data_IF_367721781838
#
_entry.id   IF_367721781838
#
_cell.length_a   1.000
_cell.length_b   1.000
_cell.length_c   1.000
_cell.angle_alpha   90.00
_cell.angle_beta   90.00
_cell.angle_gamma   90.00
#
_symmetry.space_group_name_H-M   'P 1'
#
loop_
_entity.id
_entity.type
_entity.pdbx_description
1 polymer ?
#
# COMPACT_ATOMS: atom_id res chain seq x y z
N UNK A 1 -42.11 -3.15 3.02
CA UNK A 1 -41.81 -3.14 1.83
C UNK A 1 -40.37 -3.66 1.65
N UNK A 2 -39.38 -4.47 0.99
CA UNK A 2 -38.51 -4.68 1.23
C UNK A 2 -37.40 -4.48 0.34
N UNK A 3 -36.05 -3.84 0.83
CA UNK A 3 -35.36 -3.09 -0.15
C UNK A 3 -34.14 -4.13 0.22
N UNK A 4 -34.38 -5.37 -0.89
CA UNK A 4 -33.50 -6.32 -1.42
C UNK A 4 -31.83 -5.58 -2.08
N UNK A 5 -31.17 -5.41 -0.93
CA UNK A 5 -29.48 -5.21 -1.82
C UNK A 5 -29.08 -6.26 -2.20
N UNK A 6 -28.89 -6.57 -3.45
CA UNK A 6 -27.96 -7.71 -4.34
C UNK A 6 -27.00 -7.53 -3.99
N UNK A 7 -26.40 -7.94 -3.49
CA UNK A 7 -24.75 -8.32 -3.02
C UNK A 7 -24.19 -9.63 -3.89
N UNK A 8 -23.48 -9.23 -5.17
CA UNK A 8 -22.99 -10.27 -5.96
C UNK A 8 -21.47 -10.79 -5.80
N UNK A 9 -20.93 -12.14 -5.22
CA UNK A 9 -20.10 -12.43 -5.11
C UNK A 9 -19.21 -13.63 -6.51
N UNK A 10 -18.53 -12.85 -7.07
CA UNK A 10 -17.54 -14.31 -8.20
C UNK A 10 -16.58 -14.82 -7.46
N UNK A 11 -17.27 -16.20 -7.48
CA UNK A 11 -16.34 -16.96 -7.34
C UNK A 11 -15.93 -17.83 -7.98
N UNK A 12 -15.69 -17.38 -9.26
CA UNK A 12 -14.59 -18.03 -10.37
C UNK A 12 -14.18 -17.09 -11.38
N UNK A 13 -13.17 -17.22 -11.94
CA UNK A 13 -12.64 -16.37 -13.44
C UNK A 13 -11.70 -15.10 -12.72
N UNK A 14 -11.13 -14.07 -13.69
CA UNK A 14 -10.59 -13.03 -13.80
C UNK A 14 -10.82 -12.40 -12.11
N UNK A 15 -12.44 -12.38 -11.69
CA UNK A 15 -12.66 -11.31 -10.35
C UNK A 15 -13.37 -12.56 -9.63
N UNK A 16 -12.64 -13.52 -9.47
CA UNK A 16 -12.72 -14.97 -8.41
C UNK A 16 -12.71 -13.58 -6.99
N UNK A 17 -13.15 -14.33 -6.16
CA UNK A 17 -13.07 -13.44 -4.69
C UNK A 17 -13.47 -12.24 -4.30
N UNK A 18 -14.10 -11.15 -5.69
CA UNK A 18 -14.28 -10.11 -5.45
C UNK A 18 -15.86 -9.67 -5.41
N UNK A 19 -16.49 -8.83 -4.84
CA UNK A 19 -18.03 -8.61 -4.47
C UNK A 19 -18.44 -7.32 -4.69
N UNK A 20 -19.90 -7.01 -5.57
CA UNK A 20 -20.36 -5.73 -5.97
C UNK A 20 -21.71 -5.64 -5.41
N UNK A 21 -21.89 -4.64 -5.00
CA UNK A 21 -23.58 -4.39 -4.30
C UNK A 21 -24.08 -3.35 -5.23
N UNK A 22 -25.37 -4.42 -5.54
CA UNK A 22 -26.01 -3.19 -7.17
C UNK A 22 -27.08 -1.66 -6.50
N UNK A 23 -26.70 -2.05 -4.92
CA UNK A 23 -27.59 -0.91 -4.51
C UNK A 23 -26.56 0.37 -4.26
N UNK A 24 -26.03 0.09 -3.90
CA UNK A 24 -24.89 1.31 -3.63
C UNK A 24 -23.55 1.23 -4.48
N UNK A 25 -23.79 0.64 -5.69
CA UNK A 25 -22.02 0.51 -6.46
C UNK A 25 -21.01 0.36 -5.77
N UNK A 26 -20.97 -0.11 -4.58
CA UNK A 26 -19.72 -0.43 -3.57
C UNK A 26 -19.07 -1.98 -4.73
N UNK A 27 -17.88 -1.95 -4.24
CA UNK A 27 -17.46 -3.22 -4.80
C UNK A 27 -15.69 -3.29 -3.84
N UNK A 28 -15.18 -5.06 -3.84
CA UNK A 28 -14.05 -4.82 -3.31
C UNK A 28 -13.64 -6.02 -3.30
N UNK A 29 -12.87 -7.05 -2.14
CA UNK A 29 -12.25 -8.19 -2.01
C UNK A 29 -13.16 -8.73 -1.03
N UNK A 30 -13.34 -9.57 -0.73
CA UNK A 30 -14.19 -10.51 0.77
C UNK A 30 -13.70 -9.84 1.77
N UNK A 31 -12.15 -9.59 2.14
CA UNK A 31 -12.16 -8.66 3.14
C UNK A 31 -12.61 -7.39 3.50
N UNK A 32 -12.71 -6.83 2.44
CA UNK A 32 -13.65 -5.28 2.08
C UNK A 32 -15.06 -5.63 2.80
N UNK A 33 -15.61 -6.93 2.30
CA UNK A 33 -16.96 -7.05 2.45
C UNK A 33 -17.20 -7.60 4.09
N UNK A 34 -16.41 -7.86 4.85
CA UNK A 34 -16.26 -8.50 6.02
C UNK A 34 -16.23 -6.89 6.98
N UNK A 35 -15.01 -6.07 6.45
CA UNK A 35 -14.94 -5.14 7.18
C UNK A 35 -16.39 -4.10 6.89
N UNK A 36 -16.78 -3.94 5.89
CA UNK A 36 -18.06 -2.96 5.66
C UNK A 36 -19.47 -3.71 6.28
N UNK A 37 -19.97 -5.16 6.30
CA UNK A 37 -21.20 -5.94 6.83
C UNK A 37 -20.75 -5.65 8.08
N UNK A 38 -19.54 -5.84 9.00
CA UNK A 38 -19.44 -6.24 10.39
C UNK A 38 -18.96 -4.86 11.34
N UNK A 39 -18.52 -3.98 10.32
CA UNK A 39 -17.40 -3.10 10.96
C UNK A 39 -16.35 -3.12 11.60
N UNK A 40 -15.45 -4.47 11.01
CA UNK A 40 -14.48 -4.95 11.32
C UNK A 40 -13.16 -4.28 11.09
N UNK A 41 -12.15 -4.35 11.90
CA UNK A 41 -11.02 -3.83 11.16
C UNK A 41 -10.44 -4.59 10.48
N UNK A 42 -9.04 -4.29 9.79
CA UNK A 42 -8.52 -5.35 8.58
C UNK A 42 -7.81 -6.81 9.27
N UNK A 43 -7.72 -6.64 10.52
CA UNK A 43 -7.12 -7.72 11.43
C UNK A 43 -8.38 -8.71 11.87
N UNK A 44 -9.41 -7.83 12.56
CA UNK A 44 -10.36 -8.55 12.83
C UNK A 44 -11.25 -9.42 11.52
N UNK A 45 -11.08 -8.46 10.49
CA UNK A 45 -12.19 -9.69 9.26
C UNK A 45 -11.26 -10.79 9.05
N UNK A 46 -9.62 -10.39 8.67
CA UNK A 46 -8.44 -11.22 8.55
C UNK A 46 -9.16 -12.57 9.64
N UNK A 47 -8.75 -11.94 10.90
CA UNK A 47 -9.07 -13.51 11.99
C UNK A 47 -10.27 -14.08 11.68
N UNK A 48 -11.36 -13.49 11.40
CA UNK A 48 -12.96 -13.87 11.38
C UNK A 48 -12.84 -14.80 9.82
N UNK A 49 -12.23 -14.73 9.00
CA UNK A 49 -12.37 -15.26 7.52
C UNK A 49 -11.31 -16.60 7.69
N UNK A 50 -10.07 -16.48 8.68
CA UNK A 50 -9.03 -17.70 8.87
C UNK A 50 -10.70 -18.70 9.75
N UNK A 51 -11.35 -18.00 10.65
CA UNK A 51 -12.15 -18.65 11.33
C UNK A 51 -13.05 -19.59 10.51
N UNK A 52 -13.48 -19.12 9.42
CA UNK A 52 -14.49 -19.65 8.45
C UNK A 52 -13.95 -20.30 7.85
N UNK A 53 -12.83 -20.36 6.86
CA UNK A 53 -12.37 -21.88 6.14
C UNK A 53 -11.73 -22.85 6.72
N UNK A 54 -12.12 -23.15 8.05
CA UNK A 54 -11.53 -23.90 8.94
C UNK A 54 -10.21 -24.10 9.18
N UNK A 55 -9.06 -22.78 8.62
CA UNK A 55 -7.97 -22.55 9.24
C UNK A 55 -7.75 -22.47 10.82
N UNK A 56 -7.91 -24.25 11.24
CA UNK A 56 -7.52 -24.09 12.61
C UNK A 56 -6.53 -22.75 12.95
N UNK A 57 -6.29 -22.20 14.43
CA UNK A 57 -5.82 -21.50 15.34
C UNK A 57 -4.42 -22.76 15.41
N UNK A 58 -3.64 -22.89 14.56
CA UNK A 58 -2.73 -23.74 15.01
C UNK A 58 -2.08 -22.73 16.31
N UNK A 59 -2.17 -22.67 17.45
CA UNK A 59 -1.59 -22.06 18.26
C UNK A 59 0.03 -22.79 18.21
N UNK A 60 0.38 -22.30 17.12
CA UNK A 60 2.34 -21.74 17.28
C UNK A 60 1.71 -20.47 18.13
N UNK A 61 2.03 -20.66 19.39
CA UNK A 61 2.58 -20.00 20.37
C UNK A 61 3.95 -18.95 20.12
N UNK A 62 3.82 -18.40 18.72
CA UNK A 62 4.79 -17.24 18.89
C UNK A 62 4.78 -17.00 20.17
N UNK A 63 5.85 -17.28 21.11
CA UNK A 63 5.80 -16.06 22.52
C UNK A 63 6.03 -15.26 21.85
N UNK A 64 4.87 -14.03 22.27
CA UNK A 64 4.71 -13.02 21.91
C UNK A 64 6.15 -12.15 22.65
N UNK A 65 7.29 -11.77 22.68
CA UNK A 65 8.02 -10.93 22.89
C UNK A 65 7.21 -9.74 23.27
N UNK A 66 7.49 -9.92 24.66
CA UNK A 66 6.95 -8.64 25.62
C UNK A 66 6.77 -6.82 24.27
N UNK A 67 5.64 -6.91 24.91
CA UNK A 67 4.55 -5.30 24.01
C UNK A 67 5.64 -4.55 23.82
N UNK A 68 6.93 -4.51 22.70
CA UNK A 68 7.95 -3.50 22.08
C UNK A 68 7.23 -2.49 21.35
N UNK A 69 6.79 -1.45 21.74
CA UNK A 69 6.66 -0.40 20.49
C UNK A 69 7.00 -0.67 19.32
N UNK A 70 5.71 -0.93 18.54
CA UNK A 70 4.85 -1.31 17.17
C UNK A 70 5.87 -0.51 16.06
N UNK A 71 6.61 0.46 16.34
CA UNK A 71 7.73 0.58 15.40
C UNK A 71 8.94 -0.30 14.93
N UNK A 72 8.84 -1.28 15.43
CA UNK A 72 10.01 -2.72 15.59
C UNK A 72 9.21 -3.72 14.29
N UNK A 73 8.15 -4.13 14.23
CA UNK A 73 7.11 -5.11 13.51
C UNK A 73 7.98 -5.28 11.88
N UNK A 74 8.70 -4.07 11.56
CA UNK A 74 9.61 -4.06 9.85
C UNK A 74 10.75 -4.42 10.06
N UNK A 75 10.90 -4.52 11.32
CA UNK A 75 12.70 -5.62 11.66
C UNK A 75 13.05 -6.58 11.17
N UNK A 76 11.97 -7.35 11.31
CA UNK A 76 12.17 -9.14 11.45
C UNK A 76 11.46 -9.96 10.30
N UNK A 77 11.28 -9.29 9.17
CA UNK A 77 11.09 -9.78 8.22
C UNK A 77 11.79 -10.40 7.11
N UNK A 78 11.84 -11.49 6.66
CA UNK A 78 13.04 -12.34 6.19
C UNK A 78 13.51 -11.28 4.71
N UNK A 79 14.70 -11.25 4.27
CA UNK A 79 15.29 -10.24 3.16
C UNK A 79 14.12 -10.11 2.22
N UNK A 80 13.89 -11.63 1.59
CA UNK A 80 12.95 -11.87 0.52
C UNK A 80 11.76 -11.92 0.64
N UNK A 81 11.36 -11.50 1.98
CA UNK A 81 9.21 -11.20 2.50
C UNK A 81 9.51 -9.60 2.15
N UNK A 82 10.34 -8.74 2.43
CA UNK A 82 11.03 -7.56 2.30
C UNK A 82 11.34 -6.89 0.92
N UNK A 83 11.77 -7.63 -0.11
CA UNK A 83 12.06 -7.75 -1.40
C UNK A 83 10.79 -7.32 -2.09
N UNK A 84 10.03 -8.80 -1.89
CA UNK A 84 8.81 -9.05 -2.27
C UNK A 84 7.35 -8.13 -2.27
N UNK A 85 7.79 -7.52 -1.08
CA UNK A 85 6.73 -6.41 -0.54
C UNK A 85 7.05 -5.15 -1.54
N UNK A 86 8.54 -4.59 -1.62
CA UNK A 86 8.87 -3.66 -2.19
C UNK A 86 8.93 -3.75 -3.72
N UNK A 87 9.08 -4.93 -4.21
CA UNK A 87 8.79 -5.29 -5.34
C UNK A 87 6.99 -5.03 -6.19
N UNK A 88 6.22 -5.66 -5.12
CA UNK A 88 4.83 -5.43 -5.25
C UNK A 88 4.52 -4.02 -5.29
N UNK A 89 5.11 -3.12 -4.00
CA UNK A 89 4.32 -1.55 -4.16
C UNK A 89 4.78 -1.16 -5.72
N UNK A 90 6.06 -1.24 -6.28
CA UNK A 90 6.54 -1.05 -7.36
C UNK A 90 5.41 -1.17 -8.58
N UNK A 91 5.03 -2.48 -8.61
CA UNK A 91 4.38 -3.06 -9.45
C UNK A 91 3.09 -1.96 -9.50
N UNK A 92 2.34 -1.65 -8.47
CA UNK A 92 1.29 -1.40 -8.10
C UNK A 92 1.02 0.70 -8.11
N UNK A 93 2.24 0.96 -8.35
CA UNK A 93 2.59 3.05 -8.03
C UNK A 93 2.81 2.88 -9.29
N UNK A 94 1.89 4.14 -9.47
CA UNK A 94 1.64 4.78 -10.76
C UNK A 94 2.79 5.96 -10.67
N UNK A 95 3.13 5.50 -12.60
CA UNK A 95 4.63 6.47 -13.16
C UNK A 95 3.70 7.85 -13.11
N UNK A 96 4.79 9.04 -12.73
CA UNK A 96 4.81 10.27 -12.46
C UNK A 96 5.22 11.27 -13.42
N UNK A 97 5.70 10.36 -14.74
CA UNK A 97 6.25 10.86 -15.96
C UNK A 97 5.78 9.72 -17.32
N UNK A 98 6.20 10.55 -18.74
CA UNK A 98 5.89 9.95 -19.93
C UNK A 98 4.72 10.80 -19.81
N UNK A 99 4.86 10.59 -21.86
CA UNK A 99 3.29 11.37 -22.51
C UNK A 99 2.16 10.66 -22.02
N UNK A 100 2.01 9.58 -21.74
CA UNK A 100 1.01 8.80 -21.04
C UNK A 100 -0.46 9.28 -19.95
N UNK A 101 0.27 10.06 -19.50
CA UNK A 101 -0.29 10.24 -18.04
C UNK A 101 -0.95 11.69 -17.99
N UNK A 102 -0.88 12.55 -19.19
CA UNK A 102 -1.57 13.36 -19.56
C UNK A 102 -3.08 13.34 -19.97
N UNK A 103 -3.36 11.70 -20.03
CA UNK A 103 -4.57 11.25 -20.93
C UNK A 103 -5.62 11.30 -19.72
N UNK A 104 -5.30 11.01 -18.20
CA UNK A 104 -5.65 11.25 -16.83
C UNK A 104 -5.07 10.55 -16.13
N UNK A 105 -4.57 11.62 -15.31
CA UNK A 105 -3.43 11.15 -13.96
C UNK A 105 -4.65 10.74 -12.90
N UNK A 106 -4.33 9.76 -12.14
CA UNK A 106 -4.65 9.09 -11.05
C UNK A 106 -4.18 10.26 -9.31
N UNK A 107 -5.56 10.11 -8.76
CA UNK A 107 -5.37 11.31 -7.75
C UNK A 107 -4.43 11.54 -6.53
N UNK A 108 -3.41 9.98 -7.21
CA UNK A 108 -2.49 9.94 -6.43
C UNK A 108 -1.16 10.40 -7.16
N UNK A 109 -0.80 10.44 -8.31
CA UNK A 109 0.03 11.36 -9.05
C UNK A 109 -0.42 13.10 -9.25
N UNK A 110 -1.71 13.56 -9.53
CA UNK A 110 -1.87 14.82 -9.36
C UNK A 110 -1.18 15.46 -8.16
N UNK A 111 -1.47 14.67 -6.55
CA UNK A 111 -0.82 15.11 -5.51
C UNK A 111 0.39 15.23 -5.43
N UNK A 112 1.36 13.93 -6.19
CA UNK A 112 2.73 14.32 -5.75
C UNK A 112 3.40 15.38 -6.63
N UNK A 113 2.67 15.74 -7.80
CA UNK A 113 2.97 16.50 -9.23
C UNK A 113 3.29 17.77 -8.34
N UNK A 114 1.79 17.86 -7.60
CA UNK A 114 1.69 19.42 -6.59
C UNK A 114 2.20 19.60 -5.57
N UNK A 115 2.98 18.42 -4.65
CA UNK A 115 4.28 18.59 -4.00
C UNK A 115 5.47 18.93 -4.83
N UNK A 116 5.96 18.18 -5.74
CA UNK A 116 7.19 18.39 -6.43
C UNK A 116 6.99 19.94 -6.67
N UNK A 117 6.17 20.64 -7.46
CA UNK A 117 6.02 21.89 -8.04
C UNK A 117 5.92 22.98 -6.29
N UNK A 118 5.19 22.69 -5.31
CA UNK A 118 5.25 23.70 -4.29
C UNK A 118 7.19 23.64 -3.76
N UNK A 119 7.26 22.51 -3.90
CA UNK A 119 9.38 22.48 -4.08
C UNK A 119 9.63 22.99 -4.78
N UNK A 120 9.41 23.50 -5.86
CA UNK A 120 10.12 24.20 -7.09
C UNK A 120 11.00 23.39 -7.92
N UNK A 121 10.61 22.17 -7.78
CA UNK A 121 10.68 20.74 -8.29
C UNK A 121 10.53 20.43 -9.42
N UNK A 122 11.03 20.86 -10.84
CA UNK A 122 10.62 20.39 -12.21
C UNK A 122 11.14 19.62 -12.38
N UNK A 123 10.59 18.53 -12.91
CA UNK A 123 11.46 17.05 -13.71
C UNK A 123 10.55 17.33 -15.85
N UNK A 124 11.46 17.07 -16.42
CA UNK A 124 11.30 17.06 -17.53
C UNK A 124 10.43 15.46 -18.23
N UNK A 125 9.43 15.85 -18.79
CA UNK A 125 8.21 14.45 -17.97
C UNK A 125 9.10 13.44 -19.38
N UNK A 126 9.99 13.91 -20.08
CA UNK A 126 10.33 12.54 -20.71
C UNK A 126 11.99 11.95 -20.37
N UNK A 127 12.48 12.50 -19.53
CA UNK A 127 13.81 11.99 -18.81
C UNK A 127 13.81 11.50 -17.11
N UNK A 128 12.69 11.63 -16.68
CA UNK A 128 12.38 11.92 -15.29
C UNK A 128 12.95 9.95 -15.13
N UNK A 129 13.11 9.19 -13.87
CA UNK A 129 12.82 8.07 -13.74
C UNK A 129 12.19 7.25 -13.39
N UNK A 130 11.96 6.08 -14.31
CA UNK A 130 10.84 5.10 -13.93
C UNK A 130 10.70 4.77 -12.35
N UNK A 131 12.05 5.17 -11.98
CA UNK A 131 11.72 4.75 -10.60
C UNK A 131 11.41 5.51 -9.29
N UNK A 132 10.83 6.79 -9.93
CA UNK A 132 10.00 7.82 -9.21
C UNK A 132 8.57 7.43 -9.66
N UNK A 133 7.58 7.29 -8.58
CA UNK A 133 6.45 6.95 -8.51
C UNK A 133 5.61 7.59 -7.56
N UNK A 134 4.33 7.40 -7.76
CA UNK A 134 2.92 7.86 -6.86
C UNK A 134 2.40 6.68 -6.27
N UNK A 135 2.30 6.49 -5.02
CA UNK A 135 1.78 5.27 -4.58
C UNK A 135 0.94 6.02 -3.28
N UNK A 136 0.67 4.81 -2.92
CA UNK A 136 -0.42 4.41 -1.85
C UNK A 136 -0.16 3.74 -0.80
N UNK A 137 -0.04 4.47 0.00
CA UNK A 137 0.80 3.23 1.22
C UNK A 137 -0.26 3.67 2.80
N UNK A 138 0.20 2.25 3.62
CA UNK A 138 -1.03 2.31 4.61
C UNK A 138 -0.06 2.58 5.74
N UNK A 139 -0.42 3.63 6.35
CA UNK A 139 0.16 4.10 7.98
C UNK A 139 -0.56 2.97 9.18
N UNK A 140 0.31 2.33 9.59
CA UNK A 140 0.04 1.64 11.00
C UNK A 140 -1.04 2.23 11.95
N UNK A 141 -0.19 3.59 12.14
CA UNK A 141 -0.32 4.49 13.46
C UNK A 141 -1.58 4.80 13.60
N UNK A 142 -2.10 5.50 11.95
CA UNK A 142 -3.17 6.35 11.99
C UNK A 142 -4.09 5.17 11.32
N UNK A 143 -4.05 4.40 11.12
CA UNK A 143 -4.30 3.11 9.67
C UNK A 143 -5.32 3.72 8.76
N UNK A 144 -4.62 4.66 8.02
CA UNK A 144 -5.26 5.25 7.26
C UNK A 144 -4.14 5.26 5.92
N UNK A 145 -4.64 5.26 4.37
CA UNK A 145 -4.06 5.43 3.21
C UNK A 145 -3.53 6.70 3.08
N UNK A 146 -1.91 6.92 2.61
CA UNK A 146 -1.63 7.78 2.81
C UNK A 146 -1.35 8.22 0.76
N UNK A 147 -1.06 8.54 0.11
CA UNK A 147 -0.18 9.48 -1.08
C UNK A 147 1.39 9.75 -0.55
N UNK A 148 1.63 8.98 -1.43
CA UNK A 148 3.47 8.91 -1.25
C UNK A 148 3.95 9.09 -2.23
N UNK A 149 5.20 9.99 -2.63
CA UNK A 149 5.80 10.39 -3.41
C UNK A 149 6.81 8.86 -2.78
N UNK A 150 7.08 7.85 -4.17
CA UNK A 150 8.41 7.22 -3.52
C UNK A 150 9.41 6.93 -4.72
N UNK A 151 10.68 6.62 -4.26
CA UNK A 151 11.59 6.48 -4.87
C UNK A 151 12.50 5.01 -4.69
N UNK A 152 12.36 4.11 -5.62
CA UNK A 152 12.56 2.93 -5.70
C UNK A 152 14.20 2.51 -5.58
N UNK A 153 14.14 1.83 -5.13
CA UNK A 153 16.56 1.69 -5.28
C UNK A 153 16.84 -0.02 -6.16
N UNK A 154 17.58 0.27 -7.17
CA UNK A 154 18.05 -0.62 -7.63
C UNK A 154 19.37 -1.58 -7.29
N UNK A 155 19.27 -3.16 -7.16
CA UNK A 155 20.82 -3.49 -6.78
C UNK A 155 21.46 -3.29 -8.29
N UNK A 156 22.73 -3.85 -8.46
CA UNK A 156 23.81 -3.72 -9.49
C UNK A 156 22.97 -5.01 -10.81
N UNK A 157 21.72 -5.79 -9.97
CA UNK A 157 21.64 -6.91 -11.41
C UNK A 157 20.81 -5.97 -11.57
N UNK A 158 19.92 -5.03 -11.07
CA UNK A 158 18.67 -4.17 -11.93
C UNK A 158 17.69 -4.79 -10.81
N UNK A 159 17.49 -5.33 -9.54
CA UNK A 159 16.56 -5.44 -8.74
C UNK A 159 16.16 -5.00 -8.34
N UNK A 160 14.83 -4.43 -8.03
CA UNK A 160 14.57 -3.51 -6.79
C UNK A 160 14.71 -4.08 -5.41
N UNK A 161 15.43 -3.14 -4.81
CA UNK A 161 15.51 -4.14 -3.37
C UNK A 161 15.29 -2.95 -1.83
N UNK A 162 15.02 -1.86 -2.45
CA UNK A 162 14.34 -0.79 -1.69
C UNK A 162 13.82 0.32 -2.24
N UNK A 163 13.09 0.89 -0.67
CA UNK A 163 12.08 2.17 -1.24
C UNK A 163 12.22 3.16 -0.53
N UNK A 164 12.14 4.73 -0.76
CA UNK A 164 11.96 5.47 0.26
C UNK A 164 10.82 6.46 0.05
N UNK A 165 9.91 6.45 0.39
CA UNK A 165 8.94 7.28 0.71
C UNK A 165 8.68 8.76 1.51
N UNK A 166 8.45 9.52 0.78
CA UNK A 166 7.54 10.94 1.66
C UNK A 166 5.63 10.85 1.55
N UNK A 167 5.34 10.52 2.68
CA UNK A 167 4.10 10.72 2.71
C UNK A 167 3.51 11.99 2.75
N UNK A 168 2.39 12.08 2.14
CA UNK A 168 1.55 13.60 1.45
C UNK A 168 0.18 13.57 1.84
N UNK A 169 0.06 15.02 2.03
CA UNK A 169 -1.63 15.09 2.35
C UNK A 169 -2.25 15.34 1.07
N UNK A 170 -3.64 15.68 1.09
CA UNK A 170 -4.06 16.01 -0.34
C UNK A 170 -4.34 17.85 -0.65
N UNK A 171 -3.38 18.16 -0.07
CA UNK A 171 -2.85 19.67 -0.59
C UNK A 171 -1.47 19.70 -1.16
N UNK A 172 -0.59 18.46 -1.36
CA UNK A 172 0.41 18.25 -1.82
C UNK A 172 1.81 18.25 -0.72
N UNK A 173 1.39 18.67 0.15
CA UNK A 173 2.45 19.02 1.74
C UNK A 173 2.63 17.88 2.20
N UNK A 174 3.75 17.74 3.01
CA UNK A 174 4.19 16.18 3.91
C UNK A 174 3.24 16.00 4.60
N UNK A 175 2.35 15.18 4.78
CA UNK A 175 1.68 14.81 5.55
C UNK A 175 2.03 14.85 7.04
N UNK A 176 1.71 16.08 7.95
CA UNK A 176 1.96 15.82 9.36
C UNK A 176 1.96 14.51 10.11
N UNK A 177 2.43 13.35 9.74
CA UNK A 177 2.13 12.07 10.81
C UNK A 177 3.31 11.71 11.18
N UNK A 178 3.61 11.06 12.89
CA UNK A 178 4.58 11.02 13.22
C UNK A 178 5.29 9.39 12.90
N UNK A 179 5.48 9.46 11.70
CA UNK A 179 6.57 8.59 11.42
C UNK A 179 7.89 8.46 11.60
N UNK A 180 8.17 7.69 12.16
CA UNK A 180 9.69 7.46 11.86
C UNK A 180 10.49 7.23 10.84
N UNK A 181 11.41 7.62 10.40
CA UNK A 181 12.14 8.06 9.56
C UNK A 181 12.29 6.29 8.78
N UNK A 182 11.80 6.19 7.85
CA UNK A 182 12.08 4.61 7.34
C UNK A 182 12.99 4.63 6.09
N UNK A 183 14.10 4.99 6.08
CA UNK A 183 15.31 4.47 5.20
C UNK A 183 15.76 3.25 5.54
N UNK A 184 15.43 2.78 4.12
CA UNK A 184 15.60 0.98 4.07
C UNK A 184 16.83 1.28 3.42
N UNK A 185 18.26 2.26 3.76
CA UNK A 185 19.39 1.84 2.75
C UNK A 185 20.18 1.04 3.67
N UNK A 186 21.21 0.12 2.98
CA UNK A 186 22.15 -0.42 3.48
C UNK A 186 23.36 -0.17 3.22
N UNK A 187 24.32 0.97 4.28
CA UNK A 187 25.55 1.22 4.20
C UNK A 187 26.42 -0.17 3.51
N UNK A 188 27.26 0.14 2.24
CA UNK A 188 28.48 -0.42 1.79
C UNK A 188 29.19 -0.33 3.19
N UNK A 189 29.71 -1.22 3.53
CA UNK A 189 31.21 -1.47 4.64
C UNK A 189 32.15 -1.01 3.07
N UNK A 190 32.79 0.16 3.27
CA UNK A 190 33.69 -0.20 2.10
C UNK A 190 35.48 -0.82 3.28
N UNK A 191 35.62 -1.87 2.63
CA UNK A 191 37.14 -2.43 2.48
C UNK A 191 38.11 -1.25 2.19
#
# INVERSE_FOLDING_TARGET
>A
MGNTGKIQVTTEGKYAGKWYDFSTGEKGDLLSLVQRERGYSFFEAKEYLKSMVGMSNISQRYQRPPKTDDSQQYTQQPESVKIANVQNLYERSSRIHGYEIDTSPSAEVEIVKKYLENRGITFDKSTASSDLKASILFDTQTRENYTAFTAFARNSKGEITGVQAVYLNLAGDKANISINRRSLVKSADRS
#
